data_IF_392187314730
#
_entry.id   IF_392187314730
#
_cell.length_a   1.000
_cell.length_b   1.000
_cell.length_c   1.000
_cell.angle_alpha   90.00
_cell.angle_beta   90.00
_cell.angle_gamma   90.00
#
_symmetry.space_group_name_H-M   'P 1'
#
loop_
_entity.id
_entity.type
_entity.pdbx_description
1 polymer ?
#
# COMPACT_ATOMS: atom_id res chain seq x y z
N UNK A 1 51.69 -34.30 41.76
CA UNK A 1 52.20 -35.41 40.39
C UNK A 1 52.06 -35.04 39.19
N UNK A 2 52.79 -34.71 38.82
CA UNK A 2 54.39 -34.88 38.74
C UNK A 2 54.83 -35.29 37.28
N UNK A 3 56.07 -34.23 37.28
CA UNK A 3 56.87 -33.99 36.00
C UNK A 3 57.95 -35.00 35.87
N UNK A 4 57.57 -34.98 34.53
CA UNK A 4 59.27 -36.18 33.97
C UNK A 4 59.00 -35.82 32.31
N UNK A 5 60.08 -34.95 31.47
CA UNK A 5 61.67 -35.28 31.79
C UNK A 5 61.81 -36.35 31.05
N UNK A 6 62.23 -35.99 29.47
CA UNK A 6 63.21 -36.23 28.74
C UNK A 6 63.52 -37.14 28.46
N UNK A 7 64.33 -38.12 27.45
CA UNK A 7 65.40 -38.62 26.46
C UNK A 7 65.82 -38.66 25.22
N UNK A 8 66.43 -38.30 25.01
CA UNK A 8 67.36 -38.45 23.63
C UNK A 8 67.97 -40.18 24.28
N UNK A 9 67.95 -40.93 23.18
CA UNK A 9 69.45 -42.31 22.85
C UNK A 9 69.45 -42.20 21.94
N UNK A 10 71.01 -42.22 21.10
CA UNK A 10 71.60 -42.55 19.83
C UNK A 10 71.90 -44.13 20.31
N UNK A 11 72.11 -44.85 19.42
CA UNK A 11 72.89 -46.01 19.01
C UNK A 11 73.26 -46.10 18.44
N UNK A 12 74.55 -46.43 18.18
CA UNK A 12 75.48 -46.85 16.38
C UNK A 12 75.45 -48.91 16.57
N UNK A 13 75.27 -49.02 15.28
CA UNK A 13 76.36 -50.32 15.11
C UNK A 13 76.68 -50.34 13.80
N UNK A 14 78.09 -51.05 13.43
CA UNK A 14 78.85 -51.15 12.84
C UNK A 14 78.62 -52.80 11.86
N UNK A 15 78.94 -52.49 10.53
CA UNK A 15 79.32 -52.61 9.15
C UNK A 15 79.30 -54.29 9.24
N UNK A 16 79.90 -54.23 7.20
CA UNK A 16 80.30 -55.60 7.00
C UNK A 16 79.54 -56.66 6.76
N UNK A 17 79.06 -56.89 5.32
CA UNK A 17 79.69 -57.12 4.22
C UNK A 17 79.08 -58.24 2.94
N UNK A 18 79.09 -57.84 2.16
CA UNK A 18 78.58 -58.75 0.75
C UNK A 18 78.00 -59.80 0.27
N UNK A 19 76.95 -59.95 -1.14
CA UNK A 19 77.43 -60.59 -2.08
C UNK A 19 76.34 -60.31 -3.36
N UNK A 20 76.68 -60.44 -4.42
CA UNK A 20 75.93 -59.93 -5.55
C UNK A 20 74.80 -60.83 -6.12
N UNK A 21 74.11 -60.55 -6.74
CA UNK A 21 73.39 -61.05 -8.34
C UNK A 21 72.75 -60.19 -9.39
N UNK A 22 73.35 -60.10 -10.27
CA UNK A 22 72.55 -59.55 -11.07
C UNK A 22 71.57 -59.88 -11.91
N UNK A 23 70.41 -59.69 -12.76
CA UNK A 23 70.14 -59.47 -13.75
C UNK A 23 69.32 -58.32 -14.26
N UNK A 24 69.72 -58.10 -15.40
CA UNK A 24 69.24 -56.46 -15.69
C UNK A 24 67.57 -56.55 -16.58
N UNK A 25 66.75 -55.57 -16.33
CA UNK A 25 66.10 -55.11 -17.15
C UNK A 25 66.35 -53.52 -17.10
N UNK A 26 67.00 -53.12 -18.27
CA UNK A 26 67.08 -51.37 -18.23
C UNK A 26 65.92 -50.57 -18.46
N UNK A 27 65.42 -50.56 -17.54
CA UNK A 27 64.28 -49.22 -17.38
C UNK A 27 65.23 -48.24 -16.85
N UNK A 28 65.47 -46.86 -17.49
CA UNK A 28 66.10 -45.78 -17.27
C UNK A 28 65.90 -45.38 -16.30
N UNK A 29 66.06 -46.00 -14.91
CA UNK A 29 66.09 -45.42 -13.89
C UNK A 29 66.92 -43.62 -13.48
N UNK A 30 66.03 -42.93 -13.69
CA UNK A 30 66.19 -41.38 -14.02
C UNK A 30 66.52 -41.36 -12.34
N UNK A 31 67.78 -40.84 -11.61
CA UNK A 31 67.77 -40.43 -10.69
C UNK A 31 68.48 -39.11 -10.80
N UNK A 32 67.30 -38.22 -9.99
CA UNK A 32 67.29 -36.94 -9.99
C UNK A 32 68.72 -36.28 -8.96
N UNK A 33 68.96 -35.25 -8.66
CA UNK A 33 69.75 -35.05 -7.32
C UNK A 33 68.69 -34.14 -6.22
N UNK A 34 68.81 -33.75 -5.24
CA UNK A 34 67.89 -33.05 -4.21
C UNK A 34 67.59 -32.02 -4.87
N UNK A 35 68.67 -31.35 -4.95
CA UNK A 35 68.71 -29.96 -5.80
C UNK A 35 67.72 -29.91 -7.20
N UNK A 36 67.74 -30.94 -8.17
CA UNK A 36 66.90 -31.00 -8.93
C UNK A 36 65.71 -30.87 -8.87
N UNK A 37 65.39 -31.94 -7.82
CA UNK A 37 63.82 -32.39 -7.37
C UNK A 37 63.56 -30.66 -6.88
N UNK A 38 64.00 -30.05 -5.70
CA UNK A 38 63.28 -28.90 -5.06
C UNK A 38 63.15 -28.03 -6.65
N UNK A 39 64.35 -27.90 -7.33
CA UNK A 39 64.18 -27.00 -8.65
C UNK A 39 62.64 -27.22 -9.13
N UNK A 40 62.68 -28.53 -9.54
CA UNK A 40 61.08 -28.98 -9.96
C UNK A 40 59.78 -28.44 -8.99
N UNK A 41 60.44 -28.54 -7.54
CA UNK A 41 59.39 -28.28 -6.85
C UNK A 41 58.53 -26.79 -6.48
N UNK A 42 59.25 -26.01 -6.62
CA UNK A 42 59.97 -24.81 -6.40
C UNK A 42 58.95 -23.61 -7.94
N UNK A 43 59.31 -24.86 -9.35
CA UNK A 43 58.58 -24.26 -10.49
C UNK A 43 57.48 -24.71 -10.23
N UNK A 44 57.28 -26.24 -10.07
CA UNK A 44 55.95 -26.20 -9.87
C UNK A 44 54.68 -25.16 -8.97
N UNK A 45 55.25 -25.11 -7.64
CA UNK A 45 54.31 -24.19 -6.81
C UNK A 45 54.60 -22.88 -7.43
N UNK A 46 55.58 -22.35 -8.23
CA UNK A 46 55.74 -21.06 -8.74
C UNK A 46 54.19 -20.83 -9.77
N UNK A 47 54.25 -22.03 -10.17
CA UNK A 47 53.19 -22.11 -11.54
C UNK A 47 51.96 -21.88 -10.73
N UNK A 48 51.69 -22.64 -9.73
CA UNK A 48 50.57 -22.75 -8.86
C UNK A 48 50.00 -21.48 -8.22
N UNK A 49 50.53 -20.95 -7.72
CA UNK A 49 50.99 -19.67 -7.07
C UNK A 49 50.42 -18.56 -8.46
N UNK A 50 51.06 -18.55 -9.59
CA UNK A 50 50.73 -17.69 -10.56
C UNK A 50 49.67 -17.89 -11.14
N UNK A 51 49.25 -19.30 -11.50
CA UNK A 51 47.63 -19.34 -11.45
C UNK A 51 46.50 -18.89 -10.97
N UNK A 52 46.55 -19.59 -9.69
CA UNK A 52 45.98 -19.03 -8.99
C UNK A 52 45.32 -17.25 -8.80
N UNK A 53 46.78 -16.93 -8.48
CA UNK A 53 47.02 -15.43 -8.33
C UNK A 53 46.34 -14.98 -9.18
N UNK A 54 46.03 -15.22 -10.82
CA UNK A 54 45.38 -14.86 -12.19
C UNK A 54 43.94 -15.13 -11.80
N UNK A 55 43.34 -16.28 -10.91
CA UNK A 55 42.27 -16.93 -10.72
C UNK A 55 41.91 -16.12 -9.98
N UNK A 56 41.95 -15.91 -8.93
CA UNK A 56 41.72 -14.81 -7.74
C UNK A 56 41.42 -13.39 -8.15
N UNK A 57 42.46 -13.05 -8.96
CA UNK A 57 42.26 -11.48 -9.46
C UNK A 57 41.16 -11.66 -10.59
N UNK A 58 41.05 -12.03 -11.52
CA UNK A 58 40.06 -12.36 -12.46
C UNK A 58 38.71 -12.46 -11.56
N UNK A 59 38.50 -13.69 -10.59
CA UNK A 59 37.04 -13.67 -10.20
C UNK A 59 36.79 -12.20 -8.93
N UNK A 60 37.71 -11.38 -8.73
CA UNK A 60 37.88 -10.11 -7.88
C UNK A 60 37.17 -9.49 -8.83
N UNK A 61 37.59 -8.88 -10.14
CA UNK A 61 37.42 -8.65 -11.53
C UNK A 61 36.02 -8.39 -11.34
N UNK A 62 35.45 -9.70 -11.73
CA UNK A 62 33.79 -10.33 -11.80
C UNK A 62 33.04 -10.06 -11.15
N UNK A 63 33.63 -10.47 -9.26
CA UNK A 63 32.54 -9.66 -8.11
C UNK A 63 32.45 -8.47 -8.40
N UNK A 64 33.55 -7.69 -8.73
CA UNK A 64 33.32 -5.92 -8.46
C UNK A 64 32.13 -5.40 -9.95
N UNK A 65 32.26 -6.27 -10.97
CA UNK A 65 31.16 -6.19 -11.80
C UNK A 65 30.08 -6.20 -11.94
N UNK A 66 29.64 -7.28 -10.98
CA UNK A 66 28.42 -8.24 -10.66
C UNK A 66 27.88 -7.44 -9.81
N UNK A 67 28.70 -6.65 -8.75
CA UNK A 67 28.38 -5.85 -7.61
C UNK A 67 27.63 -5.03 -8.23
N UNK A 68 26.54 -4.93 -6.95
CA UNK A 68 25.14 -3.99 -7.23
C UNK A 68 26.25 -2.43 -7.44
N UNK A 69 26.37 -1.67 -8.40
CA UNK A 69 26.48 0.09 -8.19
C UNK A 69 26.16 0.35 -7.01
N UNK A 70 26.68 0.69 -6.43
CA UNK A 70 26.35 1.84 -5.04
C UNK A 70 25.81 3.15 -5.65
N UNK A 71 24.52 3.41 -5.65
CA UNK A 71 23.92 4.48 -6.08
C UNK A 71 24.79 6.03 -5.88
N UNK A 72 25.58 6.53 -5.94
CA UNK A 72 26.40 7.71 -5.83
C UNK A 72 25.50 8.52 -4.54
N UNK A 73 25.64 8.92 -3.57
CA UNK A 73 24.99 10.07 -2.78
C UNK A 73 24.16 10.95 -3.53
N UNK A 74 25.03 11.57 -4.32
CA UNK A 74 23.36 12.61 -5.52
C UNK A 74 22.47 12.02 -5.80
N UNK A 75 23.06 10.25 -6.35
CA UNK A 75 22.22 9.78 -6.59
C UNK A 75 20.49 9.26 -6.10
N UNK A 76 21.52 8.92 -4.64
CA UNK A 76 20.53 8.87 -3.60
C UNK A 76 19.42 9.83 -3.14
N UNK A 77 20.23 10.67 -3.18
CA UNK A 77 19.93 12.01 -3.24
C UNK A 77 18.39 12.78 -3.82
N UNK A 78 18.93 12.81 -5.21
CA UNK A 78 18.03 12.83 -6.24
C UNK A 78 16.86 11.83 -6.16
N UNK A 79 16.92 10.61 -6.38
CA UNK A 79 16.33 9.51 -6.48
C UNK A 79 14.89 10.24 -4.97
N UNK A 80 15.15 10.38 -3.53
CA UNK A 80 14.86 10.68 -2.37
C UNK A 80 13.79 12.05 -2.68
N UNK A 81 14.58 12.70 -3.24
CA UNK A 81 13.63 14.19 -4.19
C UNK A 81 12.42 13.91 -5.11
N UNK A 82 12.40 13.16 -5.92
CA UNK A 82 11.96 13.10 -7.24
C UNK A 82 10.70 11.43 -6.13
N UNK A 83 10.79 10.75 -5.56
CA UNK A 83 9.68 10.41 -4.57
C UNK A 83 9.23 10.96 -3.89
N UNK A 84 9.69 11.57 -2.84
CA UNK A 84 9.13 13.48 -2.08
C UNK A 84 8.26 13.77 -3.34
N UNK A 85 8.65 14.08 -4.11
CA UNK A 85 7.52 15.42 -5.43
C UNK A 85 6.47 14.22 -5.90
N UNK A 86 6.79 13.37 -6.31
CA UNK A 86 6.09 12.32 -6.87
C UNK A 86 4.79 12.12 -5.55
N UNK A 87 5.00 11.52 -4.54
CA UNK A 87 4.34 11.62 -3.23
C UNK A 87 3.50 12.99 -3.22
N UNK A 88 3.84 14.28 -3.17
CA UNK A 88 3.19 15.52 -3.20
C UNK A 88 2.12 16.07 -4.25
N UNK A 89 2.69 15.53 -4.93
CA UNK A 89 1.75 15.59 -6.70
C UNK A 89 0.93 14.64 -6.81
N UNK A 90 0.91 13.33 -6.14
CA UNK A 90 -0.44 12.54 -5.89
C UNK A 90 -1.07 13.17 -4.88
N UNK A 91 -0.56 13.49 -3.81
CA UNK A 91 -1.51 14.13 -2.53
C UNK A 91 -2.06 15.55 -2.81
N UNK A 92 -1.28 16.30 -3.77
CA UNK A 92 -2.19 17.24 -4.66
C UNK A 92 -3.12 17.30 -5.00
N UNK A 93 -2.82 16.61 -6.49
CA UNK A 93 -4.01 15.86 -7.54
C UNK A 93 -5.47 15.12 -6.49
N UNK A 94 -4.80 14.83 -5.30
CA UNK A 94 -6.44 13.95 -5.34
C UNK A 94 -7.11 15.06 -4.43
N UNK A 95 -6.41 16.14 -3.97
CA UNK A 95 -6.89 17.46 -3.08
C UNK A 95 -7.91 17.99 -3.99
N UNK A 96 -6.93 18.23 -5.31
CA UNK A 96 -7.43 18.73 -5.99
C UNK A 96 -8.92 18.06 -6.58
N UNK A 97 -8.92 16.89 -6.91
CA UNK A 97 -9.77 16.12 -7.40
C UNK A 97 -11.26 16.08 -6.54
N UNK A 98 -10.50 16.01 -4.92
CA UNK A 98 -11.87 16.20 -3.62
C UNK A 98 -12.15 17.27 -3.92
N UNK A 99 -11.67 18.08 -4.37
CA UNK A 99 -12.04 19.53 -3.80
C UNK A 99 -13.24 19.96 -5.22
N UNK A 100 -12.70 19.57 -6.37
CA UNK A 100 -13.36 19.60 -7.61
C UNK A 100 -15.12 19.10 -7.29
N UNK A 101 -14.91 17.88 -7.11
CA UNK A 101 -15.89 16.66 -6.53
C UNK A 101 -17.12 17.48 -5.51
N UNK A 102 -16.40 17.65 -4.64
CA UNK A 102 -16.99 18.67 -3.69
C UNK A 102 -18.40 19.76 -3.69
N UNK A 103 -17.31 20.67 -4.83
CA UNK A 103 -17.82 22.08 -5.37
C UNK A 103 -18.61 21.46 -6.47
N UNK A 104 -18.64 20.84 -7.15
CA UNK A 104 -19.69 20.27 -8.47
C UNK A 104 -20.80 19.29 -7.39
N UNK A 105 -20.77 18.74 -6.49
CA UNK A 105 -21.83 18.18 -5.50
C UNK A 105 -22.88 19.18 -5.05
N UNK A 106 -21.94 20.67 -4.43
CA UNK A 106 -22.35 21.71 -3.82
C UNK A 106 -23.33 22.53 -4.57
N UNK A 107 -22.72 22.65 -6.02
CA UNK A 107 -23.61 23.75 -7.03
C UNK A 107 -24.71 22.99 -7.22
N UNK A 108 -24.51 21.38 -7.44
CA UNK A 108 -25.81 20.54 -7.69
C UNK A 108 -26.70 20.42 -6.62
N UNK A 109 -26.49 21.05 -5.28
CA UNK A 109 -27.17 21.41 -4.45
C UNK A 109 -27.12 19.95 -3.34
N UNK A 110 -26.17 19.26 -2.95
CA UNK A 110 -25.56 17.70 -2.64
C UNK A 110 -24.64 17.81 -1.52
N UNK A 111 -24.97 18.04 -0.26
CA UNK A 111 -24.08 17.67 0.59
C UNK A 111 -22.31 17.66 -0.05
N UNK A 112 -21.88 18.33 0.20
CA UNK A 112 -19.92 18.32 -0.23
C UNK A 112 -19.65 17.29 0.90
N UNK A 113 -19.86 16.56 1.50
CA UNK A 113 -19.51 15.51 2.52
C UNK A 113 -19.51 14.49 2.09
N UNK A 114 -20.27 14.27 0.47
CA UNK A 114 -20.52 12.95 -0.18
C UNK A 114 -19.13 12.80 -1.23
N UNK A 115 -18.61 13.73 -1.32
CA UNK A 115 -17.28 13.67 -1.91
C UNK A 115 -16.16 12.05 -1.44
N UNK A 116 -16.33 12.50 0.26
CA UNK A 116 -15.07 11.15 0.47
C UNK A 116 -15.85 9.84 0.24
N UNK A 117 -17.13 9.43 -0.13
CA UNK A 117 -17.83 8.22 -0.18
C UNK A 117 -17.86 7.84 -2.02
N UNK A 118 -17.37 8.82 -2.96
CA UNK A 118 -17.78 9.09 -4.22
C UNK A 118 -16.77 7.86 -4.41
N UNK A 119 -16.46 7.00 -5.05
CA UNK A 119 -15.58 6.33 -5.88
C UNK A 119 -15.47 7.09 -7.68
N UNK A 120 -14.37 7.55 -8.19
CA UNK A 120 -14.19 8.39 -9.18
C UNK A 120 -13.11 7.20 -10.03
N UNK A 121 -12.73 6.20 -9.63
CA UNK A 121 -11.81 5.82 -10.34
C UNK A 121 -12.29 4.79 -11.48
N UNK A 122 -11.83 5.32 -12.33
CA UNK A 122 -12.74 4.70 -14.13
C UNK A 122 -13.43 5.46 -14.60
N UNK A 123 -13.49 6.14 -14.00
CA UNK A 123 -14.76 7.64 -14.40
C UNK A 123 -14.29 8.24 -15.95
N UNK A 124 -14.94 8.26 -16.21
CA UNK A 124 -14.29 9.40 -17.91
C UNK A 124 -14.93 10.80 -17.84
N UNK A 125 -16.03 10.80 -17.45
CA UNK A 125 -17.09 11.67 -17.45
C UNK A 125 -17.37 11.96 -15.81
N UNK A 126 -16.76 12.97 -14.72
CA UNK A 126 -17.09 12.76 -13.55
C UNK A 126 -17.98 13.92 -13.39
N UNK A 127 -18.63 14.89 -14.72
CA UNK A 127 -19.97 15.74 -14.83
C UNK A 127 -21.20 14.91 -14.92
N UNK A 128 -20.99 13.98 -15.66
CA UNK A 128 -22.66 13.10 -15.84
C UNK A 128 -22.79 12.24 -14.88
N UNK A 129 -21.15 11.51 -14.25
CA UNK A 129 -21.34 10.66 -13.29
C UNK A 129 -22.31 11.54 -12.18
N UNK A 130 -21.59 12.55 -11.70
CA UNK A 130 -22.16 13.25 -10.75
C UNK A 130 -23.68 13.68 -10.88
N UNK A 131 -24.13 13.77 -12.45
CA UNK A 131 -25.28 14.03 -12.41
C UNK A 131 -26.47 13.31 -11.96
N UNK A 132 -26.01 12.04 -12.44
CA UNK A 132 -26.65 10.46 -11.86
C UNK A 132 -26.89 10.57 -10.76
N UNK A 133 -25.84 10.47 -10.18
CA UNK A 133 -25.80 10.37 -8.62
C UNK A 133 -26.86 11.71 -7.59
N UNK A 134 -26.74 12.73 -8.30
CA UNK A 134 -28.09 13.77 -8.22
C UNK A 134 -29.10 13.36 -8.13
N UNK A 135 -29.49 12.56 -9.31
CA UNK A 135 -30.74 12.09 -9.62
C UNK A 135 -31.37 11.37 -9.02
N UNK A 136 -30.68 10.24 -8.83
CA UNK A 136 -30.74 9.17 -7.67
C UNK A 136 -31.44 9.39 -6.23
N UNK A 137 -30.43 10.01 -5.78
CA UNK A 137 -30.56 11.02 -4.05
C UNK A 137 -31.87 11.55 -4.21
N UNK A 138 -31.96 12.71 -5.63
CA UNK A 138 -33.24 13.57 -5.83
C UNK A 138 -34.17 12.80 -5.64
N UNK A 139 -34.51 11.25 -6.31
CA UNK A 139 -35.04 10.70 -6.55
C UNK A 139 -35.73 9.88 -5.06
N UNK A 140 -34.47 9.68 -4.83
CA UNK A 140 -35.13 8.88 -3.18
C UNK A 140 -35.20 9.95 -2.14
N UNK A 141 -34.71 10.98 -2.16
CA UNK A 141 -34.98 12.05 -0.97
C UNK A 141 -36.61 12.46 -1.18
N UNK A 142 -37.22 12.47 -2.38
CA UNK A 142 -37.99 13.19 -2.83
C UNK A 142 -39.54 11.92 -2.81
N UNK A 143 -38.77 10.76 -3.02
CA UNK A 143 -40.05 9.77 -2.78
C UNK A 143 -40.07 9.39 -1.54
N UNK A 144 -38.97 9.50 -0.10
CA UNK A 144 -38.87 9.24 0.96
C UNK A 144 -39.53 10.20 1.33
N UNK A 145 -38.95 11.52 1.62
CA UNK A 145 -40.13 13.07 2.01
C UNK A 145 -41.62 12.93 1.79
N UNK A 146 -41.99 12.63 0.51
CA UNK A 146 -43.50 12.63 -0.08
C UNK A 146 -44.33 11.31 0.48
N UNK A 147 -43.57 10.52 0.28
CA UNK A 147 -44.49 9.19 1.31
C UNK A 147 -44.15 8.68 2.80
N UNK A 148 -43.12 9.43 3.38
CA UNK A 148 -43.21 9.27 4.79
C UNK A 148 -43.53 10.75 5.48
N UNK A 149 -43.67 11.81 5.03
CA UNK A 149 -44.16 13.04 5.33
C UNK A 149 -45.63 13.09 6.46
N UNK A 150 -45.38 12.75 7.40
CA UNK A 150 -47.10 13.56 7.92
C UNK A 150 -47.73 14.17 6.72
N UNK A 151 -48.42 14.48 6.26
CA UNK A 151 -49.21 15.33 5.35
C UNK A 151 -50.32 15.63 6.21
N UNK A 152 -50.20 16.86 7.00
CA UNK A 152 -51.68 16.91 8.12
C UNK A 152 -52.75 16.76 6.76
N UNK A 153 -53.43 15.88 7.07
CA UNK A 153 -54.86 16.00 6.24
C UNK A 153 -55.96 17.08 6.83
N UNK A 154 -56.21 18.24 5.97
CA UNK A 154 -56.75 19.30 6.10
C UNK A 154 -58.16 18.87 7.08
N UNK A 155 -57.75 18.54 8.12
CA UNK A 155 -59.04 18.94 8.95
C UNK A 155 -60.21 20.15 7.74
N UNK A 156 -61.29 19.03 7.08
CA UNK A 156 -62.35 20.19 6.23
C UNK A 156 -63.03 20.82 7.30
N UNK A 157 -62.86 21.90 7.63
CA UNK A 157 -63.65 22.86 8.35
C UNK A 157 -64.34 23.48 7.89
N UNK A 158 -64.70 22.58 6.51
CA UNK A 158 -65.95 22.59 5.93
C UNK A 158 -67.29 22.58 7.29
N UNK A 159 -67.02 22.18 8.21
CA UNK A 159 -68.04 23.06 9.53
C UNK A 159 -68.51 24.57 8.60
N UNK A 160 -69.42 24.80 7.84
CA UNK A 160 -69.81 25.43 6.69
C UNK A 160 -69.74 27.17 8.01
N UNK A 161 -68.83 27.85 6.82
CA UNK A 161 -68.12 29.24 7.73
C UNK A 161 -69.38 29.88 7.59
N UNK A 162 -70.86 29.63 8.33
CA UNK A 162 -71.59 30.89 8.87
C UNK A 162 -70.77 32.30 9.42
N UNK A 163 -71.13 33.20 8.71
CA UNK A 163 -70.49 34.53 9.39
C UNK A 163 -71.36 34.97 10.23
N UNK A 164 -70.87 35.59 11.10
CA UNK A 164 -71.60 36.49 12.41
C UNK A 164 -73.40 37.15 11.92
N UNK A 165 -72.82 37.88 10.22
CA UNK A 165 -74.04 38.16 9.37
C UNK A 165 -74.91 37.47 9.18
N UNK A 166 -74.30 36.02 8.79
CA UNK A 166 -75.52 35.31 8.26
C UNK A 166 -76.29 34.52 10.07
N UNK A 167 -75.23 34.59 10.78
CA UNK A 167 -75.93 33.90 12.21
C UNK A 167 -77.03 34.81 12.79
N UNK A 168 -76.74 36.13 12.54
CA UNK A 168 -77.64 37.67 12.66
C UNK A 168 -79.10 37.26 12.30
N UNK A 169 -79.10 37.09 11.02
CA UNK A 169 -80.34 36.74 10.01
C UNK A 169 -80.98 35.70 10.19
N UNK A 170 -80.32 34.46 11.18
CA UNK A 170 -80.66 33.15 11.12
C UNK A 170 -82.17 33.63 12.13
N UNK A 171 -83.17 32.42 12.47
CA UNK A 171 -83.84 32.70 13.14
C UNK A 171 -83.93 31.77 14.45
N UNK A 172 -84.75 31.81 15.66
CA UNK A 172 -84.12 31.43 16.74
C UNK A 172 -83.50 29.69 16.86
N UNK A 173 -84.77 28.98 16.43
CA UNK A 173 -84.68 27.75 15.59
C UNK A 173 -83.38 27.34 14.77
N UNK A 174 -83.23 28.13 13.85
CA UNK A 174 -81.57 27.62 13.17
C UNK A 174 -80.34 27.87 14.21
N UNK A 175 -80.26 29.13 14.80
CA UNK A 175 -79.43 29.28 15.88
C UNK A 175 -79.43 28.04 17.13
N UNK A 176 -80.30 27.99 17.43
CA UNK A 176 -80.79 26.61 18.63
C UNK A 176 -79.80 25.03 18.14
N UNK A 177 -80.34 24.98 16.34
CA UNK A 177 -79.48 23.92 16.08
C UNK A 177 -77.65 24.13 16.16
N UNK A 178 -77.67 25.39 15.83
CA UNK A 178 -76.30 25.65 15.81
C UNK A 178 -75.69 25.48 17.27
N UNK A 179 -76.63 25.99 18.19
CA UNK A 179 -76.26 25.43 19.80
C UNK A 179 -76.23 24.17 20.33
N UNK A 180 -77.30 23.17 19.56
CA UNK A 180 -77.18 21.89 19.59
C UNK A 180 -75.78 21.25 19.18
N UNK A 181 -75.62 21.06 17.59
CA UNK A 181 -74.37 20.76 16.98
C UNK A 181 -73.13 21.08 17.24
N UNK A 182 -72.88 22.19 17.28
CA UNK A 182 -71.48 22.94 17.97
C UNK A 182 -71.48 24.28 18.38
N UNK A 183 -71.81 24.05 19.85
CA UNK A 183 -71.67 25.21 21.15
C UNK A 183 -70.87 25.81 20.97
N UNK A 184 -69.57 25.76 20.51
CA UNK A 184 -68.10 26.07 20.25
C UNK A 184 -68.76 27.29 19.00
N UNK A 185 -69.32 26.70 17.85
CA UNK A 185 -69.14 27.75 17.07
C UNK A 185 -70.60 28.53 17.60
N UNK A 186 -71.46 28.25 18.27
CA UNK A 186 -72.75 29.39 18.61
C UNK A 186 -71.84 30.40 19.43
N UNK A 187 -71.46 30.03 20.55
CA UNK A 187 -70.25 30.91 20.96
C UNK A 187 -69.73 32.35 20.68
N UNK A 188 -68.79 31.88 19.68
CA UNK A 188 -68.22 32.09 19.01
C UNK A 188 -69.26 33.39 17.77
N UNK A 189 -70.24 32.68 17.45
CA UNK A 189 -70.65 33.82 16.44
C UNK A 189 -71.88 34.99 17.68
N UNK A 190 -72.32 34.39 18.94
CA UNK A 190 -73.32 35.39 19.77
C UNK A 190 -72.32 36.39 20.62
N UNK A 191 -71.22 36.08 20.52
CA UNK A 191 -70.41 37.45 21.08
C UNK A 191 -70.10 38.46 19.78
#
# INVERSE_FOLDING_TARGET
MENLENNQTETTTEVSTKQEHEVATKEDVKTFTEEEVNKKIQSAEDRVRTEYSKKIKQMEEELKELRPKEKSQEQLDMEARIKALEQKEKEVQAKELQLKVSKTLSDNGLPSQLSKYINLQGVEDVESYLGEVKNVLTEHINNTALNNSFKPSNHNSNKEKISKEDFNKMSYMERMNIYKENKELYNKLSK
#
